data_IF_916019953710
#
_entry.id   IF_916019953710
#
_cell.length_a   1.000
_cell.length_b   1.000
_cell.length_c   1.000
_cell.angle_alpha   90.00
_cell.angle_beta   90.00
_cell.angle_gamma   90.00
#
_symmetry.space_group_name_H-M   'P 1'
#
loop_
_entity.id
_entity.type
_entity.pdbx_description
1 polymer ?
#
# COMPACT_ATOMS: atom_id res chain seq x y z
N UNK A 1 -6.53 56.92 17.20
CA UNK A 1 -8.11 57.37 16.36
C UNK A 1 -8.90 55.18 16.88
N UNK A 2 -10.09 55.44 17.03
CA UNK A 2 -10.59 54.58 17.61
C UNK A 2 -11.24 54.09 16.60
N UNK A 3 -11.36 52.15 16.24
CA UNK A 3 -11.58 51.18 15.52
C UNK A 3 -13.01 50.67 15.77
N UNK A 4 -13.62 51.28 14.24
CA UNK A 4 -15.00 51.49 14.33
C UNK A 4 -15.42 49.26 14.63
N UNK A 5 -16.55 49.55 15.60
CA UNK A 5 -17.06 48.36 15.56
C UNK A 5 -17.96 48.12 14.88
N UNK A 6 -17.94 46.80 14.04
CA UNK A 6 -18.98 46.70 13.20
C UNK A 6 -20.12 46.32 13.36
N UNK A 7 -21.17 46.04 12.27
CA UNK A 7 -22.82 46.05 12.67
C UNK A 7 -22.87 44.24 13.63
N UNK A 8 -23.46 44.55 14.66
CA UNK A 8 -24.19 43.32 14.97
C UNK A 8 -25.41 42.62 14.88
N UNK A 9 -24.93 41.60 13.66
CA UNK A 9 -26.26 41.06 13.43
C UNK A 9 -26.63 40.17 14.06
N UNK A 10 -28.51 40.81 14.44
CA UNK A 10 -29.18 40.34 15.34
C UNK A 10 -29.18 39.04 15.13
N UNK A 11 -29.84 38.20 16.72
CA UNK A 11 -29.64 36.29 16.27
C UNK A 11 -30.85 35.64 15.66
N UNK A 12 -31.48 36.45 14.77
CA UNK A 12 -33.24 36.13 13.89
C UNK A 12 -32.81 35.73 12.96
N UNK A 13 -31.81 35.83 12.49
CA UNK A 13 -31.72 35.61 10.20
C UNK A 13 -30.76 34.23 10.81
N UNK A 14 -30.38 34.06 11.73
CA UNK A 14 -29.50 32.31 11.44
C UNK A 14 -30.61 31.38 11.09
N UNK A 15 -32.10 31.41 11.80
CA UNK A 15 -33.32 30.65 11.65
C UNK A 15 -33.75 30.74 10.32
N UNK A 16 -33.57 31.54 9.28
CA UNK A 16 -34.11 31.61 8.01
C UNK A 16 -32.73 30.96 7.30
N UNK A 17 -31.45 30.81 7.40
CA UNK A 17 -30.27 30.27 6.99
C UNK A 17 -30.18 28.81 6.96
N UNK A 18 -30.52 28.46 8.38
CA UNK A 18 -30.85 27.15 8.56
C UNK A 18 -32.30 26.33 8.17
N UNK A 19 -33.18 27.21 7.83
CA UNK A 19 -33.87 26.22 6.84
C UNK A 19 -33.63 26.17 5.52
N UNK A 20 -32.99 27.36 4.73
CA UNK A 20 -32.69 27.48 3.64
C UNK A 20 -31.29 26.52 3.29
N UNK A 21 -30.39 26.15 4.28
CA UNK A 21 -29.45 25.14 4.18
C UNK A 21 -30.14 23.94 4.47
N UNK A 22 -31.16 23.36 5.14
CA UNK A 22 -31.62 21.60 5.21
C UNK A 22 -32.60 22.12 3.92
N UNK A 23 -33.15 23.05 3.43
CA UNK A 23 -33.82 22.71 2.09
C UNK A 23 -32.82 22.68 0.58
N UNK A 24 -31.68 23.46 0.83
CA UNK A 24 -30.82 23.15 -0.05
C UNK A 24 -29.85 21.41 0.04
N UNK A 25 -29.91 21.15 1.75
CA UNK A 25 -29.08 19.80 1.73
C UNK A 25 -30.90 18.86 1.24
N UNK A 26 -31.36 19.00 1.78
CA UNK A 26 -32.58 18.24 1.06
C UNK A 26 -32.71 17.89 -0.49
N UNK A 27 -32.72 19.03 -1.24
CA UNK A 27 -32.65 19.36 -2.73
C UNK A 27 -31.20 18.36 -3.56
N UNK A 28 -30.28 18.31 -2.84
CA UNK A 28 -28.93 17.90 -2.91
C UNK A 28 -29.72 16.21 -2.66
N UNK A 29 -29.92 15.94 -1.44
CA UNK A 29 -30.03 14.37 -1.01
C UNK A 29 -30.93 13.89 -2.16
N UNK A 30 -32.23 14.79 -2.95
CA UNK A 30 -32.96 13.91 -3.77
C UNK A 30 -31.96 14.14 -5.12
N UNK A 31 -31.27 14.35 -5.47
CA UNK A 31 -30.19 14.53 -6.49
C UNK A 31 -29.13 12.94 -6.65
N UNK A 32 -28.35 12.76 -5.33
CA UNK A 32 -27.79 11.87 -5.32
C UNK A 32 -28.15 10.26 -5.56
N UNK A 33 -28.18 9.88 -6.71
CA UNK A 33 -28.76 9.01 -7.17
C UNK A 33 -27.68 7.56 -6.07
N UNK A 34 -28.60 7.24 -5.18
CA UNK A 34 -28.63 5.72 -4.64
C UNK A 34 -28.48 5.14 -6.22
N UNK A 35 -26.68 4.48 -5.68
CA UNK A 35 -26.35 4.14 -7.12
C UNK A 35 -27.05 2.78 -7.23
N UNK A 36 -27.95 2.90 -8.62
CA UNK A 36 -28.77 1.82 -9.26
C UNK A 36 -27.96 0.24 -8.90
N UNK A 37 -28.98 -0.58 -7.68
CA UNK A 37 -28.81 -1.68 -8.54
C UNK A 37 -28.35 -2.67 -9.30
N UNK A 38 -28.34 -1.80 -10.89
CA UNK A 38 -27.59 -2.32 -12.28
C UNK A 38 -26.45 -1.23 -11.71
N UNK A 39 -26.01 -0.28 -11.43
CA UNK A 39 -24.49 0.34 -11.48
C UNK A 39 -23.96 -0.71 -10.60
N UNK A 40 -24.15 -1.28 -9.14
CA UNK A 40 -23.59 -2.29 -8.37
C UNK A 40 -22.71 -3.29 -9.38
N UNK A 41 -24.31 -3.88 -10.08
CA UNK A 41 -24.20 -5.10 -10.74
C UNK A 41 -23.01 -4.77 -12.18
N UNK A 42 -22.81 -3.56 -12.82
CA UNK A 42 -22.43 -3.31 -13.57
C UNK A 42 -20.72 -3.16 -13.08
N UNK A 43 -20.35 -2.52 -12.06
CA UNK A 43 -19.20 -2.23 -11.29
C UNK A 43 -18.64 -3.64 -11.14
N UNK A 44 -19.26 -4.48 -10.63
CA UNK A 44 -19.02 -6.31 -10.20
C UNK A 44 -18.60 -7.06 -11.80
N UNK A 45 -19.45 -6.85 -12.67
CA UNK A 45 -19.30 -7.60 -14.06
C UNK A 45 -18.03 -6.60 -14.67
N UNK A 46 -17.90 -5.60 -14.60
CA UNK A 46 -16.46 -5.00 -15.43
C UNK A 46 -15.79 -5.12 -14.32
N UNK A 47 -15.68 -5.10 -12.95
CA UNK A 47 -14.42 -6.19 -12.05
C UNK A 47 -14.09 -7.43 -12.63
N UNK A 48 -14.96 -8.42 -12.36
CA UNK A 48 -15.08 -9.97 -12.69
C UNK A 48 -14.59 -10.02 -14.15
N UNK A 49 -15.26 -9.46 -15.07
CA UNK A 49 -14.42 -9.20 -16.40
C UNK A 49 -13.10 -9.04 -16.69
N UNK A 50 -12.35 -7.82 -16.04
CA UNK A 50 -11.27 -7.05 -16.23
C UNK A 50 -10.73 -8.66 -15.37
N UNK A 51 -10.76 -8.82 -14.48
CA UNK A 51 -9.84 -9.78 -13.08
C UNK A 51 -9.93 -11.56 -14.77
N UNK A 52 -11.03 -12.07 -14.90
CA UNK A 52 -10.90 -12.75 -15.95
C UNK A 52 -10.11 -12.74 -16.98
N UNK A 53 -10.40 -11.78 -17.88
CA UNK A 53 -9.62 -11.48 -18.87
C UNK A 53 -7.84 -10.95 -18.44
N UNK A 54 -7.47 -10.46 -17.26
CA UNK A 54 -6.22 -10.47 -16.47
C UNK A 54 -5.53 -11.73 -16.36
N UNK A 55 -7.00 -12.44 -15.57
CA UNK A 55 -5.92 -13.72 -15.16
C UNK A 55 -5.69 -14.89 -16.53
N UNK A 56 -6.63 -14.82 -17.66
CA UNK A 56 -6.81 -15.38 -18.71
C UNK A 56 -5.33 -14.78 -19.69
N UNK A 57 -4.88 -13.54 -19.94
CA UNK A 57 -3.58 -13.09 -20.82
C UNK A 57 -2.37 -13.27 -19.43
N UNK A 58 -2.67 -14.10 -18.58
CA UNK A 58 -1.77 -14.33 -17.40
C UNK A 58 -1.58 -15.90 -17.84
N UNK A 59 -2.88 -16.69 -17.68
CA UNK A 59 -2.65 -17.85 -18.09
C UNK A 59 -2.36 -17.96 -19.22
N UNK A 60 -2.51 -17.16 -20.56
CA UNK A 60 -1.78 -17.47 -21.80
C UNK A 60 -0.10 -17.34 -22.04
N UNK A 61 0.03 -16.34 -20.89
CA UNK A 61 1.68 -15.61 -21.20
C UNK A 61 2.26 -17.15 -20.22
N UNK A 62 1.70 -17.34 -19.18
CA UNK A 62 2.34 -18.20 -18.13
C UNK A 62 2.25 -19.55 -17.96
N UNK A 63 0.97 -19.99 -18.53
CA UNK A 63 0.37 -21.56 -18.59
C UNK A 63 1.32 -22.57 -19.34
N UNK A 64 1.64 -22.23 -20.43
CA UNK A 64 2.77 -23.47 -20.34
C UNK A 64 4.00 -23.26 -20.08
N UNK A 65 5.01 -22.05 -19.13
CA UNK A 65 5.66 -22.58 -18.29
C UNK A 65 4.88 -22.95 -16.96
N UNK A 66 3.92 -23.11 -16.60
CA UNK A 66 3.14 -23.72 -15.26
C UNK A 66 2.83 -25.37 -15.29
N UNK A 67 2.18 -25.46 -16.36
CA UNK A 67 2.00 -26.71 -16.93
C UNK A 67 3.12 -27.68 -17.41
N UNK A 68 4.11 -27.24 -18.06
CA UNK A 68 5.36 -27.82 -18.78
C UNK A 68 6.41 -26.97 -18.39
N UNK A 69 6.84 -27.00 -17.13
CA UNK A 69 8.16 -26.73 -16.57
C UNK A 69 9.74 -27.60 -17.25
N UNK A 70 9.86 -26.62 -18.40
CA UNK A 70 11.37 -26.98 -19.19
C UNK A 70 11.99 -27.05 -17.77
N UNK A 71 12.87 -28.21 -17.03
CA UNK A 71 13.01 -28.72 -15.97
C UNK A 71 14.73 -28.87 -16.55
N UNK A 72 15.23 -27.44 -16.76
CA UNK A 72 16.97 -27.61 -17.30
C UNK A 72 17.71 -28.11 -15.89
N UNK A 73 17.10 -27.37 -14.36
CA UNK A 73 18.35 -27.33 -13.57
C UNK A 73 17.37 -27.99 -11.73
N UNK A 74 16.67 -27.21 -11.64
CA UNK A 74 15.87 -27.63 -10.37
C UNK A 74 13.69 -27.93 -10.61
N UNK A 75 13.65 -29.05 -10.94
CA UNK A 75 12.09 -29.62 -10.57
C UNK A 75 12.14 -29.81 -9.18
N UNK A 76 10.84 -29.11 -9.40
CA UNK A 76 10.10 -29.40 -7.60
C UNK A 76 9.08 -30.85 -7.56
N UNK A 77 9.30 -31.57 -6.62
CA UNK A 77 8.59 -32.55 -6.67
C UNK A 77 7.34 -32.17 -6.60
N UNK A 78 6.75 -33.26 -6.48
CA UNK A 78 5.09 -33.52 -6.66
C UNK A 78 4.93 -32.62 -4.85
N UNK A 79 5.52 -33.38 -3.68
CA UNK A 79 5.44 -33.31 -2.51
C UNK A 79 5.93 -31.64 -2.45
N UNK A 80 6.72 -31.11 -2.86
CA UNK A 80 7.23 -29.96 -2.83
C UNK A 80 5.95 -28.40 -3.50
N UNK A 81 5.55 -29.31 -4.62
CA UNK A 81 4.39 -28.72 -5.27
C UNK A 81 2.74 -28.47 -4.28
N UNK A 82 2.84 -29.78 -3.14
CA UNK A 82 2.05 -29.54 -2.51
C UNK A 82 1.90 -28.60 -1.22
N UNK A 83 3.35 -28.74 -0.99
CA UNK A 83 4.08 -27.20 0.16
C UNK A 83 3.31 -25.92 -0.18
N UNK A 84 4.06 -25.63 -1.62
CA UNK A 84 3.69 -24.31 -2.38
C UNK A 84 2.30 -23.81 -2.54
N UNK A 85 1.57 -25.39 -2.39
CA UNK A 85 0.09 -24.72 -2.32
C UNK A 85 -0.37 -24.24 -1.24
N UNK A 86 -0.02 -25.13 -0.35
CA UNK A 86 -0.47 -24.80 1.17
C UNK A 86 0.36 -23.18 1.27
N UNK A 87 1.46 -23.26 1.31
CA UNK A 87 1.64 -21.64 1.68
C UNK A 87 1.56 -21.08 1.03
N UNK A 88 0.95 -20.56 -0.59
CA UNK A 88 0.59 -19.75 -1.38
C UNK A 88 -1.34 -19.71 -0.33
N UNK A 89 -2.18 -20.75 -0.51
CA UNK A 89 -3.50 -20.83 0.60
C UNK A 89 -3.01 -19.93 2.02
N UNK A 90 -2.22 -20.21 2.23
CA UNK A 90 -2.33 -19.46 3.74
C UNK A 90 -1.28 -18.16 3.45
N UNK A 91 -0.61 -17.54 2.64
CA UNK A 91 -0.38 -16.62 2.56
C UNK A 91 -1.83 -15.71 1.65
N UNK A 92 -2.55 -16.44 0.74
CA UNK A 92 -3.60 -15.56 0.62
C UNK A 92 -4.66 -15.21 1.48
N UNK A 93 -4.84 -16.37 2.45
CA UNK A 93 -5.62 -15.70 3.40
C UNK A 93 -5.22 -14.74 4.71
N UNK A 94 -4.33 -14.64 4.77
CA UNK A 94 -3.48 -13.76 5.71
C UNK A 94 -3.41 -12.24 4.74
N UNK A 95 -3.07 -12.42 3.71
CA UNK A 95 -3.37 -11.04 2.95
C UNK A 95 -4.77 -10.38 3.02
N UNK A 96 -5.72 -11.09 2.51
CA UNK A 96 -7.18 -11.31 2.00
C UNK A 96 -7.30 -10.76 3.88
N UNK A 97 -7.06 -11.21 4.97
CA UNK A 97 -7.30 -10.70 5.91
C UNK A 97 -6.59 -9.40 6.46
N UNK A 98 -5.49 -9.36 6.24
CA UNK A 98 -4.77 -7.81 6.60
C UNK A 98 -5.57 -6.90 5.53
N UNK A 99 -5.98 -6.87 4.24
CA UNK A 99 -6.80 -6.22 3.34
C UNK A 99 -8.43 -5.59 3.54
N UNK A 100 -8.88 -6.80 4.10
CA UNK A 100 -9.92 -6.26 5.03
C UNK A 100 -10.15 -5.55 6.08
N UNK A 101 -8.93 -5.61 7.23
CA UNK A 101 -8.67 -4.89 7.99
C UNK A 101 -8.06 -3.76 7.75
N UNK A 102 -7.07 -3.05 6.71
CA UNK A 102 -7.29 -1.52 6.03
C UNK A 102 -8.62 -1.25 5.39
N UNK A 103 -8.70 -1.87 4.73
CA UNK A 103 -10.35 -1.50 4.38
C UNK A 103 -11.57 -1.29 5.03
N UNK A 104 -11.37 -0.98 6.43
CA UNK A 104 -12.07 -0.54 7.56
C UNK A 104 -12.91 0.73 7.17
N UNK A 105 -13.60 1.28 8.27
CA UNK A 105 -14.30 2.86 8.33
C UNK A 105 -13.12 3.91 7.40
N UNK A 106 -12.20 3.59 7.34
CA UNK A 106 -11.43 4.37 6.09
C UNK A 106 -11.60 4.56 4.73
N UNK A 107 -12.80 3.49 4.08
CA UNK A 107 -12.90 3.48 2.75
C UNK A 107 -14.22 3.79 2.72
N UNK A 108 -14.74 4.96 4.05
CA UNK A 108 -16.00 5.64 3.82
C UNK A 108 -15.31 6.82 3.10
N UNK A 109 -15.83 7.31 1.80
CA UNK A 109 -15.64 8.74 1.46
C UNK A 109 -15.36 9.56 2.45
N UNK A 110 -14.47 10.60 2.75
CA UNK A 110 -14.07 11.29 3.87
C UNK A 110 -15.60 12.02 4.45
N UNK A 111 -16.28 12.66 3.58
CA UNK A 111 -17.81 13.23 3.56
C UNK A 111 -18.60 12.29 4.28
N UNK A 112 -18.82 11.34 3.88
CA UNK A 112 -19.43 9.91 4.52
C UNK A 112 -19.03 9.42 5.62
N UNK A 113 -17.62 9.82 5.98
CA UNK A 113 -17.36 9.11 7.63
C UNK A 113 -17.28 10.34 8.48
N UNK A 114 -17.61 12.19 7.82
CA UNK A 114 -17.55 12.58 8.76
C UNK A 114 -19.17 13.31 9.13
N UNK A 115 -20.18 12.25 8.07
CA UNK A 115 -21.78 12.38 8.46
C UNK A 115 -22.39 11.08 9.45
N UNK A 116 -21.71 9.99 8.42
CA UNK A 116 -22.13 9.25 9.46
C UNK A 116 -21.50 9.20 10.98
N UNK A 117 -21.07 10.12 11.47
CA UNK A 117 -19.90 10.65 12.95
C UNK A 117 -21.67 11.38 13.81
N UNK A 118 -21.35 12.72 12.98
CA UNK A 118 -22.53 13.83 12.82
C UNK A 118 -24.14 13.61 12.86
N UNK A 119 -24.70 12.49 12.29
CA UNK A 119 -25.97 12.45 12.03
C UNK A 119 -26.48 10.74 12.70
N UNK A 120 -27.99 10.81 13.43
CA UNK A 120 -28.29 9.97 14.08
C UNK A 120 -29.38 8.41 12.75
N UNK A 121 -28.54 8.77 11.57
CA UNK A 121 -29.31 8.21 10.24
C UNK A 121 -28.47 6.32 10.53
N UNK A 122 -29.42 5.74 9.55
CA UNK A 122 -29.34 4.16 9.70
C UNK A 122 -27.65 3.83 9.19
N UNK A 123 -26.75 3.72 10.24
CA UNK A 123 -25.15 3.50 9.05
C UNK A 123 -25.20 2.22 8.52
N UNK A 124 -26.56 1.31 9.19
CA UNK A 124 -26.49 -0.31 8.20
C UNK A 124 -26.62 0.35 7.15
N UNK A 125 -27.83 0.61 6.42
CA UNK A 125 -28.48 1.39 5.26
C UNK A 125 -26.95 1.55 4.61
N UNK A 126 -26.63 2.68 4.69
CA UNK A 126 -25.72 3.38 3.57
C UNK A 126 -24.27 2.84 3.58
N UNK A 127 -24.06 1.81 4.66
CA UNK A 127 -22.42 1.36 4.45
C UNK A 127 -22.71 -0.11 3.74
N UNK A 128 -23.86 -0.87 3.45
CA UNK A 128 -24.23 -1.94 2.99
C UNK A 128 -23.85 -1.78 1.29
N UNK A 129 -23.52 -0.81 0.47
CA UNK A 129 -23.50 -0.70 -0.68
C UNK A 129 -21.61 -0.89 -0.61
N UNK A 130 -21.36 0.15 0.37
CA UNK A 130 -19.55 -0.23 0.11
C UNK A 130 -18.75 -1.39 0.51
N UNK A 131 -19.47 -1.84 1.93
CA UNK A 131 -19.45 -3.53 2.13
C UNK A 131 -19.17 -4.59 1.04
N UNK A 132 -20.53 -4.39 0.73
CA UNK A 132 -21.41 -5.72 -0.46
C UNK A 132 -19.55 -5.00 -1.79
N UNK A 133 -19.14 -3.74 -2.03
CA UNK A 133 -18.42 -4.02 -3.15
C UNK A 133 -16.84 -4.64 -2.80
N UNK A 134 -16.66 -3.74 -1.24
CA UNK A 134 -15.43 -4.14 -0.85
C UNK A 134 -15.46 -5.69 -0.83
N UNK A 135 -16.10 -6.09 0.07
CA UNK A 135 -16.83 -7.62 -0.07
C UNK A 135 -16.22 -8.81 -1.20
N UNK A 136 -16.93 -8.15 -2.21
CA UNK A 136 -16.97 -8.32 -3.68
C UNK A 136 -15.05 -8.48 -4.43
N UNK A 137 -14.42 -6.97 -4.20
CA UNK A 137 -13.38 -6.92 -4.53
C UNK A 137 -12.37 -8.22 -3.91
N UNK A 138 -12.42 -7.92 -2.85
CA UNK A 138 -11.68 -9.32 -1.71
C UNK A 138 -12.33 -10.32 -2.25
N UNK A 139 -13.33 -11.14 -2.77
CA UNK A 139 -14.00 -12.60 -2.75
C UNK A 139 -13.36 -12.66 -4.56
N UNK A 140 -13.39 -11.62 -5.14
CA UNK A 140 -12.78 -11.83 -7.26
C UNK A 140 -11.28 -11.93 -6.56
N UNK A 141 -10.55 -10.98 -6.22
CA UNK A 141 -9.29 -10.90 -5.80
C UNK A 141 -8.46 -11.95 -4.87
N UNK A 142 -9.37 -12.75 -3.91
CA UNK A 142 -9.05 -14.46 -3.43
C UNK A 142 -9.08 -15.42 -3.84
N UNK A 143 -10.65 -15.11 -5.19
CA UNK A 143 -11.05 -16.05 -5.86
C UNK A 143 -10.19 -16.08 -7.20
N UNK A 144 -9.00 -15.56 -7.51
CA UNK A 144 -7.93 -15.09 -8.40
C UNK A 144 -6.74 -15.96 -7.60
N UNK A 145 -6.74 -15.58 -6.95
CA UNK A 145 -5.34 -16.15 -6.19
C UNK A 145 -5.53 -17.62 -5.84
N UNK A 146 -6.74 -18.02 -5.02
CA UNK A 146 -7.45 -19.61 -5.41
C UNK A 146 -7.14 -20.34 -6.71
N UNK A 147 -6.80 -19.93 -7.72
CA UNK A 147 -6.68 -20.54 -9.12
C UNK A 147 -5.40 -20.40 -9.59
N UNK A 148 -4.46 -19.65 -8.41
CA UNK A 148 -2.76 -20.08 -8.57
C UNK A 148 -2.46 -21.18 -7.65
N UNK A 149 -3.32 -20.90 -6.76
CA UNK A 149 -3.16 -21.82 -5.31
C UNK A 149 -3.24 -23.66 -5.87
N UNK A 150 -4.84 -23.38 -7.02
CA UNK A 150 -5.09 -24.57 -7.10
C UNK A 150 -4.37 -25.41 -8.95
N UNK A 151 -3.75 -24.71 -9.19
CA UNK A 151 -2.80 -25.29 -10.22
C UNK A 151 -1.57 -25.81 -9.50
N UNK A 152 -1.00 -25.00 -8.87
CA UNK A 152 -0.10 -25.81 -7.82
C UNK A 152 -0.52 -26.77 -7.25
N UNK A 153 -1.26 -27.19 -6.80
CA UNK A 153 -1.59 -28.59 -6.06
C UNK A 153 -2.69 -29.57 -7.32
N UNK A 154 -2.87 -29.01 -8.61
CA UNK A 154 -3.13 -30.02 -9.16
C UNK A 154 -1.51 -30.19 -9.74
N UNK A 155 -0.72 -29.95 -10.12
CA UNK A 155 0.73 -30.28 -10.46
C UNK A 155 1.24 -31.48 -9.43
N UNK A 156 1.25 -30.63 -7.89
CA UNK A 156 2.01 -31.75 -7.05
C UNK A 156 0.47 -32.87 -6.62
N UNK A 157 -0.48 -33.14 -7.39
CA UNK A 157 -1.20 -34.42 -7.44
C UNK A 157 -0.96 -35.30 -8.63
N UNK A 158 -0.22 -34.80 -9.55
CA UNK A 158 -0.19 -35.46 -10.63
C UNK A 158 -1.01 -35.02 -11.66
N UNK A 159 -2.26 -34.31 -11.21
CA UNK A 159 -3.22 -34.04 -12.35
C UNK A 159 -3.24 -32.46 -13.49
N UNK A 160 -2.11 -32.40 -14.10
CA UNK A 160 -1.50 -32.02 -14.75
C UNK A 160 -2.60 -31.54 -16.14
N UNK A 161 -2.76 -33.16 -16.21
CA UNK A 161 -3.48 -33.12 -17.76
C UNK A 161 -5.25 -33.02 -17.43
N UNK A 162 -5.59 -32.77 -15.99
CA UNK A 162 -7.00 -32.98 -15.68
C UNK A 162 -6.94 -31.45 -14.83
N UNK A 163 -6.40 -30.36 -14.81
CA UNK A 163 -6.24 -29.25 -13.90
C UNK A 163 -7.85 -28.47 -13.58
N UNK A 164 -8.61 -28.38 -14.28
CA UNK A 164 -9.64 -28.18 -13.59
C UNK A 164 -10.68 -28.33 -12.09
N UNK A 165 -10.61 -29.45 -11.96
CA UNK A 165 -11.47 -29.59 -10.50
C UNK A 165 -10.53 -29.44 -9.70
N UNK A 166 -9.10 -29.00 -9.59
CA UNK A 166 -8.45 -28.64 -8.38
C UNK A 166 -8.27 -26.97 -8.27
N UNK A 167 -8.23 -26.53 -9.53
CA UNK A 167 -8.76 -25.13 -9.66
C UNK A 167 -9.74 -24.85 -9.16
N UNK A 168 -10.54 -25.08 -10.09
CA UNK A 168 -12.42 -24.64 -9.27
C UNK A 168 -12.20 -24.57 -8.03
N UNK A 169 -12.36 -25.60 -7.58
CA UNK A 169 -12.23 -26.47 -5.50
C UNK A 169 -11.30 -25.12 -4.96
N UNK A 170 -10.39 -24.57 -5.26
CA UNK A 170 -9.47 -23.75 -4.48
C UNK A 170 -9.99 -22.59 -5.00
N UNK A 171 -10.15 -22.14 -5.95
CA UNK A 171 -10.85 -20.73 -6.72
C UNK A 171 -11.90 -20.27 -5.87
N UNK A 172 -13.28 -21.25 -5.58
CA UNK A 172 -14.18 -21.36 -4.75
C UNK A 172 -13.85 -21.23 -3.38
N UNK A 173 -12.61 -21.95 -2.96
CA UNK A 173 -12.53 -22.25 -1.38
C UNK A 173 -11.92 -20.79 -1.24
N UNK A 174 -11.10 -20.26 -1.84
CA UNK A 174 -10.83 -18.71 -1.78
C UNK A 174 -11.61 -17.58 -1.34
N UNK A 175 -12.75 -17.63 -2.74
CA UNK A 175 -13.66 -16.29 -2.65
C UNK A 175 -14.71 -16.84 -1.50
N UNK A 176 -14.86 -17.59 -0.69
CA UNK A 176 -16.07 -18.29 0.41
C UNK A 176 -15.03 -17.61 1.46
N UNK A 177 -13.52 -17.98 1.57
CA UNK A 177 -12.62 -17.89 2.92
C UNK A 177 -12.58 -16.35 2.57
N UNK A 178 -12.66 -15.38 1.59
CA UNK A 178 -12.30 -13.81 1.58
C UNK A 178 -14.17 -13.44 2.14
N UNK A 179 -15.19 -13.62 1.76
CA UNK A 179 -16.32 -13.74 2.36
C UNK A 179 -16.94 -13.90 3.49
N UNK A 180 -16.31 -15.44 4.61
CA UNK A 180 -16.21 -15.47 5.72
C UNK A 180 -15.32 -14.00 6.45
N UNK A 181 -14.54 -13.91 6.04
CA UNK A 181 -13.48 -12.75 6.82
C UNK A 181 -13.96 -11.50 6.89
N UNK A 182 -14.68 -11.10 5.42
CA UNK A 182 -15.43 -9.64 5.57
C UNK A 182 -16.36 -9.97 6.44
N UNK A 183 -17.19 -10.99 6.67
CA UNK A 183 -18.22 -10.81 7.83
C UNK A 183 -17.65 -11.15 9.25
N UNK A 184 -16.41 -11.86 9.11
CA UNK A 184 -15.85 -11.40 10.43
C UNK A 184 -15.83 -10.32 10.51
N UNK A 185 -15.33 -9.60 9.90
CA UNK A 185 -14.59 -8.12 10.12
C UNK A 185 -15.61 -7.15 10.42
N UNK A 186 -16.76 -7.52 9.54
CA UNK A 186 -18.03 -6.33 10.28
C UNK A 186 -18.57 -7.04 11.27
N UNK A 187 -18.50 -8.06 11.94
CA UNK A 187 -19.35 -8.94 13.53
C UNK A 187 -18.18 -7.61 13.89
N UNK A 188 -16.82 -8.06 13.70
CA UNK A 188 -16.14 -6.87 14.63
C UNK A 188 -16.07 -5.60 15.19
N UNK A 189 -16.33 -4.88 13.64
CA UNK A 189 -16.54 -3.69 13.36
C UNK A 189 -17.56 -2.98 13.97
N UNK A 190 -18.80 -3.85 14.03
CA UNK A 190 -20.19 -3.62 14.52
C UNK A 190 -19.81 -4.23 16.20
N UNK A 191 -19.26 -4.37 16.87
CA UNK A 191 -19.02 -4.80 18.31
C UNK A 191 -18.13 -3.96 19.13
N UNK A 192 -17.81 -3.12 18.31
CA UNK A 192 -17.05 -1.49 18.80
C UNK A 192 -18.17 -0.79 19.22
N UNK A 193 -19.02 -0.63 20.18
CA UNK A 193 -20.06 -0.13 20.52
C UNK A 193 -19.15 0.79 21.68
N UNK A 194 -17.81 0.91 22.34
CA UNK A 194 -17.20 2.51 23.03
C UNK A 194 -16.86 3.30 22.33
N UNK A 195 -16.88 3.06 20.90
CA UNK A 195 -16.53 4.29 20.07
C UNK A 195 -17.65 5.11 19.82
N UNK A 196 -18.86 4.50 19.72
CA UNK A 196 -20.06 5.32 19.60
C UNK A 196 -20.56 6.01 20.77
N UNK A 197 -20.45 5.77 21.92
CA UNK A 197 -20.43 6.43 23.44
C UNK A 197 -19.03 7.73 23.23
N UNK A 198 -18.16 7.45 22.83
CA UNK A 198 -17.14 8.44 22.83
C UNK A 198 -16.92 9.41 21.74
N UNK A 199 -17.76 9.10 20.75
CA UNK A 199 -18.22 9.80 19.30
C UNK A 199 -19.36 11.31 19.60
N UNK A 200 -20.05 10.62 20.61
CA UNK A 200 -21.47 11.35 21.19
C UNK A 200 -20.93 12.47 22.17
N UNK A 201 -19.10 12.54 22.81
CA UNK A 201 -18.78 13.74 23.34
C UNK A 201 -17.97 14.42 22.86
N UNK A 202 -17.82 14.45 21.73
CA UNK A 202 -17.01 14.83 20.76
C UNK A 202 -18.04 16.87 20.43
N UNK A 203 -16.99 17.62 20.58
CA UNK A 203 -18.19 19.05 20.54
C UNK A 203 -17.83 18.91 18.97
N UNK A 204 -19.13 19.83 18.72
CA UNK A 204 -19.71 20.26 17.18
C UNK A 204 -18.28 21.06 17.04
N UNK A 205 -17.81 21.83 17.40
CA UNK A 205 -16.60 22.61 17.04
C UNK A 205 -15.50 21.65 16.26
N UNK A 206 -15.18 20.91 17.27
CA UNK A 206 -13.99 19.59 16.08
C UNK A 206 -14.97 19.14 15.18
N UNK A 207 -16.11 18.69 15.57
CA UNK A 207 -16.88 17.80 13.93
C UNK A 207 -17.08 19.12 12.80
N UNK A 208 -16.80 20.53 13.19
CA UNK A 208 -16.94 21.28 11.74
C UNK A 208 -15.40 21.42 11.27
N UNK A 209 -14.52 21.65 12.18
CA UNK A 209 -13.09 21.67 11.61
C UNK A 209 -12.34 20.67 11.05
N UNK A 210 -13.32 19.30 11.71
CA UNK A 210 -12.89 18.33 10.58
C UNK A 210 -13.37 18.34 9.42
N UNK A 211 -14.73 18.62 9.36
CA UNK A 211 -15.55 18.68 7.96
C UNK A 211 -15.06 19.87 7.42
N UNK A 212 -14.34 20.90 7.89
CA UNK A 212 -13.59 21.88 6.56
C UNK A 212 -12.52 21.27 6.29
N UNK A 213 -11.76 20.95 7.12
CA UNK A 213 -10.74 20.28 6.20
C UNK A 213 -10.87 19.28 5.04
N UNK A 214 -11.52 18.08 5.86
CA UNK A 214 -11.89 17.00 4.52
C UNK A 214 -12.78 18.13 3.47
N UNK A 215 -13.18 19.15 3.30
CA UNK A 215 -13.69 19.82 2.16
C UNK A 215 -12.56 20.68 1.76
N UNK A 216 -11.53 21.05 2.32
CA UNK A 216 -10.19 21.22 1.81
C UNK A 216 -9.80 20.41 1.10
N UNK A 217 -9.13 19.15 1.85
CA UNK A 217 -8.67 18.32 1.47
C UNK A 217 -9.64 17.65 0.01
N UNK A 218 -11.15 17.62 0.30
CA UNK A 218 -11.87 17.19 -1.02
C UNK A 218 -11.60 18.18 -2.35
N UNK A 219 -11.75 20.00 -2.39
CA UNK A 219 -11.29 20.84 -3.06
C UNK A 219 -9.39 20.77 -3.49
N UNK A 220 -9.11 20.37 -2.86
CA UNK A 220 -7.54 20.26 -3.35
C UNK A 220 -7.17 19.22 -4.12
N UNK A 221 -8.33 17.86 -3.81
CA UNK A 221 -7.93 16.83 -4.87
C UNK A 221 -8.61 16.98 -6.04
N UNK A 222 -10.04 17.64 -6.11
CA UNK A 222 -10.58 18.24 -7.25
C UNK A 222 -9.67 19.28 -7.84
N UNK A 223 -9.18 20.23 -7.74
CA UNK A 223 -8.11 20.94 -8.27
C UNK A 223 -6.15 20.43 -8.33
N UNK A 224 -7.00 18.77 -7.71
CA UNK A 224 -5.29 17.82 -8.60
C UNK A 224 -4.05 19.08 -7.53
N UNK A 225 -4.08 19.30 -6.78
CA UNK A 225 -2.70 20.00 -5.66
C UNK A 225 -2.65 19.10 -4.33
N UNK A 226 -1.89 17.80 -5.31
CA UNK A 226 -1.63 16.66 -4.14
C UNK A 226 -0.31 17.14 -3.12
N UNK A 227 0.13 18.26 -3.08
CA UNK A 227 0.92 18.88 -2.32
C UNK A 227 0.27 19.46 -1.45
N UNK A 228 -0.98 19.84 -1.22
CA UNK A 228 -1.47 20.20 -0.27
C UNK A 228 -2.06 19.39 0.55
N UNK A 229 -2.64 17.44 0.38
CA UNK A 229 -2.86 16.67 0.71
C UNK A 229 -1.94 16.22 1.10
N UNK A 230 -0.59 16.32 1.16
CA UNK A 230 0.95 15.67 1.74
C UNK A 230 1.08 16.74 2.57
N UNK A 231 0.84 17.68 2.99
CA UNK A 231 1.02 18.50 3.68
C UNK A 231 0.05 18.61 5.23
N UNK A 232 -1.28 18.16 4.87
CA UNK A 232 -2.51 18.37 5.84
C UNK A 232 -2.11 16.95 6.11
N UNK A 233 -1.52 15.81 5.52
CA UNK A 233 -1.53 14.59 6.39
C UNK A 233 -0.62 14.70 7.20
N UNK A 234 1.10 15.07 6.60
CA UNK A 234 2.10 15.51 7.26
C UNK A 234 1.99 15.80 8.86
N UNK A 235 1.04 17.34 8.52
CA UNK A 235 0.56 18.28 9.90
C UNK A 235 -0.29 17.17 10.60
N UNK A 236 -1.20 16.50 10.24
CA UNK A 236 -2.39 15.31 11.07
C UNK A 236 -1.55 14.39 11.95
N UNK A 237 -0.37 13.95 10.95
CA UNK A 237 0.36 12.64 11.74
C UNK A 237 1.32 13.45 12.71
N UNK A 238 1.80 14.71 12.44
CA UNK A 238 2.23 15.62 13.96
C UNK A 238 1.49 16.26 14.94
N UNK A 239 0.04 16.79 14.36
CA UNK A 239 -0.60 16.87 15.49
C UNK A 239 -1.15 15.69 16.48
N UNK A 240 -1.39 14.43 15.51
CA UNK A 240 -2.17 13.58 15.92
C UNK A 240 -0.74 12.94 17.36
N UNK A 241 0.40 13.24 17.48
CA UNK A 241 1.14 12.56 18.39
C UNK A 241 1.85 13.48 19.21
N UNK A 242 1.37 14.54 19.41
CA UNK A 242 1.60 15.18 20.55
C UNK A 242 2.42 15.56 21.29
N UNK A 243 3.02 16.17 22.07
CA UNK A 243 4.67 16.24 22.34
C UNK A 243 5.19 14.83 22.99
N UNK A 244 5.95 14.56 22.43
CA UNK A 244 6.61 13.19 23.00
C UNK A 244 7.72 13.63 24.26
N UNK A 245 7.84 13.23 24.79
CA UNK A 245 9.18 13.13 26.14
C UNK A 245 10.12 12.46 25.33
N UNK A 246 11.11 12.70 24.81
CA UNK A 246 12.16 12.47 23.72
C UNK A 246 12.72 11.62 25.56
N UNK A 247 13.13 10.73 25.13
CA UNK A 247 13.69 9.42 26.25
C UNK A 247 15.64 10.26 25.60
N UNK A 248 16.35 10.36 26.24
CA UNK A 248 17.85 10.43 25.88
C UNK A 248 18.50 9.28 25.36
N UNK A 249 18.84 9.15 24.30
CA UNK A 249 19.14 8.05 23.36
C UNK A 249 20.55 7.51 24.39
N UNK A 250 21.27 6.59 24.02
CA UNK A 250 22.41 5.79 25.27
C UNK A 250 23.46 5.27 24.33
N UNK A 251 24.65 6.07 23.86
CA UNK A 251 25.61 6.59 23.02
C UNK A 251 26.01 7.65 22.22
N UNK A 252 26.74 7.66 21.29
CA UNK A 252 27.14 8.59 21.09
C UNK A 252 25.93 9.18 19.75
N UNK A 253 26.38 9.93 19.17
CA UNK A 253 24.76 10.45 18.29
C UNK A 253 24.29 9.86 17.52
N UNK A 254 25.11 9.01 16.37
CA UNK A 254 25.19 8.16 15.39
C UNK A 254 24.40 7.07 15.81
N UNK A 255 25.18 6.30 16.91
CA UNK A 255 24.56 5.21 17.57
C UNK A 255 23.21 5.17 18.55
N UNK A 256 22.96 6.33 19.30
CA UNK A 256 21.80 6.97 19.42
C UNK A 256 20.51 6.55 18.76
N UNK A 257 20.89 7.20 17.51
CA UNK A 257 19.72 7.72 16.31
C UNK A 257 19.65 6.12 15.90
N UNK A 258 20.91 5.13 15.44
CA UNK A 258 20.55 3.79 14.93
C UNK A 258 19.76 2.97 16.31
N UNK A 259 19.44 3.20 17.55
CA UNK A 259 19.22 2.49 18.69
C UNK A 259 17.83 2.52 18.93
N UNK A 260 17.18 4.35 18.14
CA UNK A 260 16.17 4.68 18.28
C UNK A 260 14.90 3.80 16.97
N UNK A 261 16.10 4.15 15.92
CA UNK A 261 14.80 3.35 14.77
C UNK A 261 15.08 1.69 15.12
N UNK A 262 16.05 1.18 15.85
CA UNK A 262 15.80 -0.53 15.90
C UNK A 262 14.87 -0.72 16.92
N UNK A 263 14.50 0.40 18.32
CA UNK A 263 13.35 0.16 18.92
C UNK A 263 12.14 0.37 17.86
N UNK A 264 11.87 1.75 17.10
CA UNK A 264 10.88 1.92 16.54
C UNK A 264 10.10 0.63 15.32
N UNK A 265 11.55 -0.33 15.32
CA UNK A 265 11.42 -0.95 14.35
C UNK A 265 10.45 -2.71 14.97
N UNK A 266 11.04 -3.03 16.08
CA UNK A 266 10.91 -3.81 16.97
C UNK A 266 9.04 -2.94 17.51
N UNK A 267 8.73 -2.11 17.87
CA UNK A 267 7.64 -1.58 18.11
C UNK A 267 6.49 -1.73 16.82
N UNK A 268 6.91 -1.56 15.45
CA UNK A 268 6.20 -2.00 14.05
C UNK A 268 6.26 -3.69 13.70
N UNK A 269 6.71 -4.55 14.84
CA UNK A 269 6.86 -5.55 14.23
C UNK A 269 5.97 -6.43 13.93
N UNK A 270 5.04 -6.14 13.96
CA UNK A 270 3.33 -6.93 12.69
C UNK A 270 3.05 -6.37 11.65
N UNK A 271 3.61 -5.06 11.11
CA UNK A 271 4.30 -4.75 9.91
C UNK A 271 4.97 -4.55 9.42
N UNK A 272 6.34 -4.78 9.74
CA UNK A 272 7.26 -5.82 9.07
C UNK A 272 7.13 -7.45 8.73
N UNK A 273 6.55 -8.06 9.83
CA UNK A 273 6.31 -9.49 9.62
C UNK A 273 5.33 -9.51 8.08
N UNK A 274 4.49 -8.48 8.20
CA UNK A 274 3.00 -8.79 7.22
C UNK A 274 4.10 -7.85 5.56
N UNK A 275 4.99 -7.29 5.77
CA UNK A 275 5.92 -7.39 4.09
C UNK A 275 7.38 -8.21 4.00
N UNK A 276 7.80 -8.94 5.17
CA UNK A 276 8.17 -10.00 4.48
C UNK A 276 7.52 -11.07 4.27
N UNK A 277 6.48 -11.36 4.85
CA UNK A 277 5.48 -12.39 4.16
C UNK A 277 4.86 -12.22 2.72
N UNK A 278 5.41 -10.39 2.29
CA UNK A 278 5.03 -10.45 1.15
C UNK A 278 6.29 -10.29 0.17
N UNK A 279 7.36 -10.92 0.76
CA UNK A 279 8.73 -11.40 0.01
C UNK A 279 8.21 -13.18 -0.55
N UNK A 280 7.80 -13.66 0.88
CA UNK A 280 7.31 -15.01 0.48
C UNK A 280 6.02 -15.25 -0.43
N UNK A 281 5.50 -14.22 -0.70
CA UNK A 281 4.51 -14.51 -1.60
C UNK A 281 5.20 -14.06 -3.38
N UNK A 282 6.22 -13.21 -3.31
CA UNK A 282 6.94 -12.86 -4.74
C UNK A 282 7.67 -14.27 -4.60
N UNK A 283 8.70 -15.03 -3.53
CA UNK A 283 8.66 -16.23 -4.03
C UNK A 283 8.26 -17.47 -4.28
N UNK A 284 6.97 -17.09 -4.06
CA UNK A 284 5.99 -18.56 -4.81
C UNK A 284 5.28 -18.42 -5.80
N UNK A 285 5.12 -17.09 -6.76
CA UNK A 285 5.01 -16.50 -7.49
C UNK A 285 6.03 -16.61 -8.33
N UNK A 286 7.33 -16.62 -8.11
CA UNK A 286 8.89 -16.32 -9.15
C UNK A 286 8.90 -18.09 -9.20
N UNK A 287 7.95 -18.95 -8.13
CA UNK A 287 8.68 -20.47 -8.46
C UNK A 287 7.61 -21.03 -9.26
N UNK A 288 6.26 -20.25 -9.87
CA UNK A 288 5.18 -20.74 -10.41
C UNK A 288 5.36 -19.74 -11.79
N UNK A 289 5.89 -18.75 -12.00
CA UNK A 289 5.53 -18.12 -13.29
C UNK A 289 6.85 -18.11 -14.00
N UNK A 290 7.92 -18.06 -12.91
CA UNK A 290 9.38 -18.42 -13.50
C UNK A 290 10.25 -16.84 -12.59
N UNK A 291 11.37 -17.20 -12.77
CA UNK A 291 12.30 -16.01 -12.05
C UNK A 291 12.36 -14.46 -12.22
N UNK A 292 11.85 -13.98 -13.63
CA UNK A 292 11.84 -12.32 -14.28
C UNK A 292 10.62 -12.23 -13.06
N UNK A 293 9.29 -13.33 -12.80
CA UNK A 293 8.03 -12.44 -12.05
C UNK A 293 8.49 -12.45 -10.51
N UNK A 294 9.22 -13.56 -10.10
CA UNK A 294 9.88 -13.85 -8.50
C UNK A 294 10.78 -11.90 -8.33
N UNK A 295 11.55 -11.99 -9.01
CA UNK A 295 12.68 -10.82 -8.89
C UNK A 295 12.09 -9.21 -9.21
N UNK A 296 11.01 -9.43 -10.11
CA UNK A 296 10.02 -8.14 -9.82
C UNK A 296 9.57 -7.94 -9.04
N UNK A 297 8.74 -8.54 -8.59
CA UNK A 297 7.67 -8.85 -7.19
C UNK A 297 8.33 -8.56 -6.16
N UNK A 298 9.80 -9.40 -6.09
CA UNK A 298 10.53 -9.03 -4.91
C UNK A 298 11.34 -8.15 -4.74
N UNK A 299 11.44 -7.16 -5.72
CA UNK A 299 11.98 -5.69 -5.99
C UNK A 299 10.50 -4.95 -4.87
N UNK A 300 9.32 -5.02 -5.54
CA UNK A 300 8.93 -4.27 -5.46
C UNK A 300 8.20 -4.36 -3.34
N UNK A 301 8.03 -5.51 -2.93
CA UNK A 301 8.02 -6.06 -1.90
C UNK A 301 9.01 -5.81 -1.24
N UNK A 302 10.41 -5.60 -1.27
CA UNK A 302 11.48 -5.24 -0.56
C UNK A 302 11.26 -3.67 -0.72
N UNK A 303 10.78 -3.01 -1.97
CA UNK A 303 10.53 -0.99 -1.93
C UNK A 303 9.16 -0.90 -0.71
N UNK A 304 8.72 -1.52 -0.60
CA UNK A 304 7.31 -1.60 0.81
C UNK A 304 8.37 -1.89 2.08
N UNK A 305 9.22 -2.76 2.04
CA UNK A 305 9.96 -2.96 3.34
C UNK A 305 10.93 -1.86 3.55
N UNK A 306 11.24 -1.66 2.54
CA UNK A 306 12.20 -0.44 3.15
C UNK A 306 11.59 0.79 3.36
N UNK A 307 10.17 0.77 2.58
CA UNK A 307 9.65 2.09 3.28
C UNK A 307 9.15 2.22 4.77
N UNK A 308 8.39 0.88 4.99
CA UNK A 308 8.65 0.46 6.38
C UNK A 308 8.92 0.56 7.59
N UNK A 309 10.20 0.43 7.12
CA UNK A 309 11.78 -0.13 8.02
C UNK A 309 12.73 1.54 8.18
N UNK A 310 12.39 1.93 7.16
CA UNK A 310 13.07 3.22 6.73
C UNK A 310 13.04 4.87 7.21
N UNK A 311 12.01 4.54 8.25
CA UNK A 311 11.29 5.35 8.78
C UNK A 311 11.99 6.95 9.08
N UNK A 312 13.35 6.54 9.47
CA UNK A 312 13.81 7.63 10.08
C UNK A 312 14.49 8.00 8.84
N UNK A 313 14.86 7.23 7.98
CA UNK A 313 15.83 7.89 6.71
C UNK A 313 14.49 8.35 6.32
N UNK A 314 13.14 8.41 5.62
CA UNK A 314 12.51 8.93 4.95
C UNK A 314 12.20 10.72 5.39
N UNK A 315 12.09 10.62 6.94
CA UNK A 315 11.91 11.60 7.57
C UNK A 315 13.15 12.67 7.30
N UNK A 316 14.66 12.02 7.52
CA UNK A 316 15.87 12.90 7.18
C UNK A 316 15.28 13.31 5.85
N UNK A 317 15.75 12.42 4.93
CA UNK A 317 15.43 12.79 3.56
C UNK A 317 14.33 14.43 2.72
N UNK A 318 13.28 13.78 3.47
CA UNK A 318 11.92 14.29 2.84
C UNK A 318 11.93 15.89 3.99
N UNK A 319 13.16 16.43 5.39
CA UNK A 319 12.64 17.46 6.00
C UNK A 319 14.25 18.34 6.12
N UNK A 320 14.06 19.32 5.43
CA UNK A 320 15.57 19.85 5.58
C UNK A 320 15.93 20.68 7.20
N UNK A 321 14.76 21.23 7.49
CA UNK A 321 15.24 21.39 9.02
C UNK A 321 15.86 20.41 9.62
N UNK A 322 15.26 19.33 9.71
CA UNK A 322 16.52 18.24 10.85
C UNK A 322 17.96 18.27 10.05
N UNK A 323 18.26 18.15 8.84
CA UNK A 323 19.67 18.22 8.45
C UNK A 323 20.17 19.16 8.98
N UNK A 324 19.74 20.69 8.80
CA UNK A 324 20.06 22.19 9.30
C UNK A 324 20.24 21.64 11.16
N UNK A 325 19.58 21.42 12.00
CA UNK A 325 19.35 20.87 13.54
C UNK A 325 20.36 19.75 14.32
N UNK A 326 21.23 18.70 13.39
CA UNK A 326 22.12 18.05 13.48
C UNK A 326 23.38 18.42 13.08
N UNK A 327 23.97 18.54 14.16
CA UNK A 327 25.48 18.95 14.23
C UNK A 327 26.49 17.78 13.95
N UNK A 328 25.81 17.07 12.63
CA UNK A 328 26.41 15.89 12.19
C UNK A 328 27.14 15.66 10.94
N UNK A 329 27.97 15.01 10.23
CA UNK A 329 28.01 14.88 8.63
C UNK A 329 26.50 14.47 7.82
N UNK A 330 26.15 15.14 6.82
CA UNK A 330 24.70 14.66 6.40
C UNK A 330 24.58 13.75 5.61
N UNK A 331 25.67 12.63 5.21
CA UNK A 331 25.87 11.54 4.84
C UNK A 331 26.43 10.48 5.73
N UNK A 332 26.74 10.71 6.77
CA UNK A 332 27.12 9.54 8.05
C UNK A 332 25.47 9.39 8.50
N UNK A 333 24.13 10.37 8.72
CA UNK A 333 23.09 10.30 9.56
C UNK A 333 22.78 9.55 8.54
N UNK A 334 22.81 9.76 6.91
CA UNK A 334 21.58 8.71 6.05
C UNK A 334 21.93 7.41 5.96
N UNK A 335 23.48 7.34 6.20
CA UNK A 335 24.36 5.83 5.86
C UNK A 335 23.58 4.86 7.07
N UNK A 336 23.82 5.57 8.29
CA UNK A 336 23.43 4.75 9.58
C UNK A 336 21.72 4.28 9.59
N UNK A 337 20.74 5.55 8.92
CA UNK A 337 19.57 5.39 9.21
C UNK A 337 19.41 4.37 8.02
N UNK A 338 19.86 3.92 6.94
CA UNK A 338 19.85 3.21 5.90
C UNK A 338 20.19 1.64 6.29
N UNK A 339 21.15 1.67 7.05
CA UNK A 339 21.40 0.10 7.63
C UNK A 339 20.32 -0.33 7.85
N UNK A 340 19.24 -0.30 8.30
CA UNK A 340 18.02 -1.20 8.75
C UNK A 340 16.76 -1.62 7.56
N UNK A 341 17.10 -0.55 6.52
CA UNK A 341 15.80 -0.83 5.68
C UNK A 341 17.04 -1.72 4.79
N UNK A 342 18.35 -1.41 4.44
CA UNK A 342 19.07 -2.59 3.88
C UNK A 342 19.42 -3.38 4.48
N UNK A 343 19.63 -4.10 5.58
CA UNK A 343 19.62 -5.28 6.34
C UNK A 343 17.61 -6.41 6.13
N UNK A 344 16.82 -5.45 6.32
CA UNK A 344 15.51 -6.27 6.13
C UNK A 344 15.65 -6.37 4.94
N UNK A 345 15.41 -5.30 3.61
CA UNK A 345 15.45 -5.70 2.24
C UNK A 345 16.30 -7.30 2.19
N UNK A 346 17.70 -7.21 2.21
CA UNK A 346 18.80 -8.37 2.23
C UNK A 346 17.89 -9.35 2.86
N UNK A 347 17.62 -9.59 4.00
CA UNK A 347 16.58 -10.85 4.53
C UNK A 347 15.68 -10.77 3.74
N UNK A 348 14.91 -10.21 3.41
CA UNK A 348 13.40 -10.69 2.29
C UNK A 348 13.85 -10.84 1.40
N UNK A 349 14.85 -10.29 0.68
CA UNK A 349 15.32 -10.68 -0.85
C UNK A 349 16.12 -11.98 -0.73
N UNK A 350 16.75 -12.65 0.20
CA UNK A 350 17.72 -13.29 0.34
C UNK A 350 16.59 -14.98 0.26
N UNK A 351 15.31 -14.59 1.42
CA UNK A 351 14.21 -15.26 1.30
C UNK A 351 13.48 -15.51 -0.08
N UNK A 352 13.68 -14.96 -0.75
CA UNK A 352 12.85 -15.46 -2.04
C UNK A 352 13.55 -15.42 -3.42
N UNK A 353 14.97 -14.96 -3.50
CA UNK A 353 15.56 -15.41 -4.85
C UNK A 353 16.82 -16.25 -4.17
N UNK A 354 17.23 -16.50 -3.10
CA UNK A 354 18.17 -17.92 -2.87
C UNK A 354 17.30 -19.06 -3.75
N UNK A 355 16.17 -19.26 -3.23
CA UNK A 355 15.36 -20.50 -3.59
C UNK A 355 14.92 -20.44 -5.06
N UNK A 356 15.07 -19.23 -5.48
CA UNK A 356 14.69 -19.60 -7.11
C UNK A 356 15.86 -20.16 -7.56
N UNK A 357 17.29 -20.31 -7.06
CA UNK A 357 18.48 -20.58 -7.62
C UNK A 357 19.26 -19.15 -8.12
N UNK A 358 19.12 -17.94 -7.71
CA UNK A 358 19.78 -16.72 -7.83
C UNK A 358 20.68 -17.13 -7.48
N UNK A 359 22.33 -16.78 -7.86
CA UNK A 359 23.21 -16.45 -6.82
C UNK A 359 23.11 -15.67 -5.92
N UNK A 360 24.23 -15.56 -4.52
CA UNK A 360 24.37 -14.97 -3.23
C UNK A 360 24.47 -13.56 -3.61
N UNK A 361 24.74 -12.90 -5.00
CA UNK A 361 24.91 -11.31 -4.66
C UNK A 361 23.86 -10.89 -5.34
N UNK A 362 22.81 -11.55 -5.75
CA UNK A 362 21.84 -10.93 -6.25
C UNK A 362 20.67 -10.40 -4.82
N UNK A 363 20.68 -11.23 -3.82
CA UNK A 363 19.84 -10.28 -2.34
C UNK A 363 20.52 -9.50 -2.24
N UNK A 364 21.87 -9.27 -2.51
CA UNK A 364 22.46 -7.60 -1.68
C UNK A 364 22.17 -7.37 -2.85
N UNK A 365 22.40 -7.12 -4.41
CA UNK A 365 22.34 -5.96 -5.02
C UNK A 365 20.88 -5.61 -4.90
N UNK A 366 20.41 -6.77 -5.46
CA UNK A 366 18.53 -5.96 -4.22
C UNK A 366 18.54 -5.23 -3.47
N UNK A 367 18.87 -5.35 -2.27
CA UNK A 367 18.91 -4.87 -1.36
C UNK A 367 19.63 -3.37 -1.27
N UNK A 368 21.12 -3.37 -1.93
CA UNK A 368 21.11 -1.95 -2.18
C UNK A 368 20.40 -1.03 -2.84
N UNK A 369 20.31 -1.84 -3.98
CA UNK A 369 19.23 -1.61 -5.26
C UNK A 369 17.83 -0.27 -4.92
N UNK A 370 16.89 -1.33 -4.12
CA UNK A 370 15.72 -1.16 -3.17
C UNK A 370 15.94 -0.43 -2.41
N UNK A 371 16.66 -0.20 -1.62
CA UNK A 371 17.27 0.85 -0.55
C UNK A 371 17.54 2.44 -1.20
N UNK A 372 17.95 2.54 -2.26
CA UNK A 372 18.19 3.60 -2.86
C UNK A 372 17.11 4.13 -3.67
N UNK A 373 15.94 2.91 -4.08
CA UNK A 373 14.55 3.03 -4.50
C UNK A 373 14.06 3.65 -3.42
N UNK A 374 13.91 3.64 -2.25
CA UNK A 374 12.68 3.90 -1.56
C UNK A 374 13.54 5.16 -0.65
N UNK A 375 15.03 5.55 -0.83
CA UNK A 375 15.57 6.93 -0.52
C UNK A 375 14.86 8.27 -1.54
N UNK A 376 14.95 7.49 -2.96
CA UNK A 376 14.45 8.44 -3.91
C UNK A 376 12.85 8.71 -3.47
N UNK A 377 11.86 7.54 -3.18
CA UNK A 377 10.67 7.71 -3.14
C UNK A 377 10.04 8.42 -2.07
N UNK A 378 11.17 8.58 -1.19
CA UNK A 378 10.89 9.59 0.00
C UNK A 378 11.31 11.28 -0.44
N UNK A 379 11.72 11.32 -1.53
CA UNK A 379 12.24 13.05 -1.81
C UNK A 379 11.01 13.37 -2.70
N UNK A 380 10.70 15.15 -2.41
CA UNK A 380 9.57 15.24 -3.48
C UNK A 380 9.76 15.06 -4.98
N UNK A 381 9.07 14.33 -5.93
CA UNK A 381 9.35 14.51 -7.00
C UNK A 381 9.47 15.77 -7.40
N UNK A 382 10.59 16.20 -8.49
CA UNK A 382 10.64 17.18 -9.33
C UNK A 382 9.46 17.45 -9.86
N UNK A 383 9.60 19.13 -9.71
CA UNK A 383 8.60 19.94 -9.90
C UNK A 383 7.88 19.87 -11.28
N UNK A 384 7.11 18.52 -11.83
CA UNK A 384 6.34 18.90 -13.47
C UNK A 384 5.17 19.73 -13.20
N UNK A 385 5.62 20.86 -13.79
CA UNK A 385 4.32 21.37 -14.35
C UNK A 385 3.43 20.67 -14.68
N UNK A 386 1.87 21.28 -13.94
CA UNK A 386 0.79 20.71 -13.57
C UNK A 386 0.20 20.05 -15.53
N UNK A 387 0.88 19.30 -16.08
CA UNK A 387 0.44 18.56 -16.88
C UNK A 387 -0.32 17.45 -17.08
N UNK A 388 -2.00 17.42 -17.52
CA UNK A 388 -3.06 16.94 -16.70
C UNK A 388 -2.40 16.15 -18.74
N UNK A 389 -2.54 14.65 -18.82
CA UNK A 389 -2.85 14.23 -20.46
C UNK A 389 -4.04 13.92 -20.05
N UNK A 390 -4.69 14.02 -21.56
CA UNK A 390 -6.05 13.71 -21.69
C UNK A 390 -6.33 11.93 -22.36
N UNK A 391 -6.63 11.12 -21.25
CA UNK A 391 -6.79 9.56 -21.62
C UNK A 391 -8.32 9.64 -21.73
N UNK A 392 -8.73 8.52 -22.73
CA UNK A 392 -10.28 7.54 -22.48
C UNK A 392 -10.76 7.19 -21.64
N UNK A 393 -9.74 7.36 -20.34
CA UNK A 393 -10.34 7.56 -18.85
C UNK A 393 -10.63 8.43 -18.19
N UNK A 394 -10.45 9.41 -18.90
CA UNK A 394 -10.69 10.72 -18.27
C UNK A 394 -9.16 11.59 -18.06
N UNK A 395 -9.00 12.63 -17.56
CA UNK A 395 -7.98 13.47 -17.21
C UNK A 395 -7.02 12.80 -16.17
N UNK A 396 -5.25 12.75 -16.45
CA UNK A 396 -4.62 11.99 -15.67
C UNK A 396 -3.61 12.64 -15.12
N UNK A 397 -3.22 13.67 -14.41
CA UNK A 397 -2.28 13.84 -13.76
C UNK A 397 -1.31 13.66 -13.95
N UNK A 398 -0.08 13.82 -14.86
CA UNK A 398 0.96 13.42 -14.91
C UNK A 398 2.52 13.99 -13.54
N UNK A 399 1.86 14.50 -12.71
CA UNK A 399 2.11 14.88 -11.56
C UNK A 399 2.00 13.86 -10.23
N UNK A 400 0.83 13.06 -10.35
CA UNK A 400 0.50 12.02 -9.78
C UNK A 400 0.88 10.75 -10.06
N UNK A 401 1.11 10.33 -11.43
CA UNK A 401 2.04 9.05 -12.05
C UNK A 401 2.94 8.78 -11.71
N UNK A 402 3.69 10.42 -11.77
CA UNK A 402 5.03 10.26 -11.98
C UNK A 402 5.20 10.42 -10.11
N UNK A 403 4.72 10.80 -9.29
CA UNK A 403 4.68 10.70 -7.89
C UNK A 403 4.28 8.98 -7.35
N UNK A 404 3.91 8.54 -7.98
CA UNK A 404 3.57 6.76 -7.90
C UNK A 404 4.92 6.11 -8.51
N UNK A 405 5.32 6.64 -9.43
CA UNK A 405 6.09 6.02 -10.08
C UNK A 405 7.33 6.01 -9.48
N UNK A 406 7.73 7.41 -8.61
CA UNK A 406 9.07 7.58 -8.78
C UNK A 406 9.73 6.47 -7.34
N UNK A 407 10.46 5.83 -7.57
CA UNK A 407 11.46 4.83 -6.61
C UNK A 407 10.69 3.51 -7.36
N UNK A 408 9.47 3.10 -7.53
CA UNK A 408 9.51 1.75 -8.09
C UNK A 408 9.91 1.77 -9.12
N UNK A 409 9.92 2.50 -10.47
CA UNK A 409 10.65 2.51 -11.46
C UNK A 409 12.12 2.27 -10.79
N UNK A 410 12.54 2.50 -10.30
CA UNK A 410 14.10 2.24 -9.75
C UNK A 410 14.31 0.90 -9.19
N UNK A 411 13.35 0.50 -8.18
CA UNK A 411 13.35 -0.72 -7.93
C UNK A 411 12.80 -2.42 -8.88
N UNK A 412 12.36 -1.36 -9.86
CA UNK A 412 11.92 -2.74 -11.37
C UNK A 412 13.10 -2.18 -11.75
N UNK A 413 13.62 -1.43 -12.27
CA UNK A 413 15.17 -1.47 -12.98
C UNK A 413 16.14 -1.95 -12.35
N UNK A 414 16.51 -2.13 -11.23
CA UNK A 414 17.30 -2.98 -10.09
C UNK A 414 17.15 -4.46 -10.33
N UNK A 415 15.75 -4.94 -10.23
CA UNK A 415 15.64 -6.50 -10.60
C UNK A 415 15.52 -6.55 -12.11
N UNK A 416 15.42 -5.63 -13.07
CA UNK A 416 15.92 -6.26 -14.57
C UNK A 416 17.60 -6.26 -14.80
N UNK A 417 18.26 -5.13 -14.28
CA UNK A 417 19.51 -5.00 -14.30
C UNK A 417 20.37 -6.84 -13.32
N UNK A 418 19.74 -7.43 -12.36
CA UNK A 418 20.26 -8.28 -11.71
C UNK A 418 19.81 -9.54 -12.88
N UNK A 419 18.12 -9.39 -13.61
CA UNK A 419 18.54 -10.41 -14.01
C UNK A 419 19.23 -10.34 -15.49
N UNK A 420 19.88 -9.43 -15.78
CA UNK A 420 20.53 -9.33 -16.92
C UNK A 420 21.90 -9.46 -16.92
N UNK A 421 22.45 -9.10 -15.26
CA UNK A 421 23.85 -9.80 -15.24
C UNK A 421 23.90 -11.25 -14.74
N UNK A 422 23.22 -11.95 -14.05
CA UNK A 422 22.98 -13.05 -13.89
C UNK A 422 22.99 -13.65 -14.88
N UNK A 423 22.22 -13.36 -16.41
CA UNK A 423 22.35 -14.37 -17.74
C UNK A 423 24.05 -13.59 -18.62
N UNK A 424 24.27 -12.91 -18.04
CA UNK A 424 25.76 -12.48 -18.50
C UNK A 424 26.96 -12.45 -17.80
N UNK A 425 26.52 -13.23 -16.49
CA UNK A 425 28.01 -13.14 -15.79
C UNK A 425 28.40 -12.08 -14.91
N UNK A 426 27.83 -11.41 -15.34
CA UNK A 426 28.08 -9.71 -15.21
C UNK A 426 28.20 -9.54 -13.93
N UNK A 427 28.32 -9.76 -12.69
CA UNK A 427 28.00 -10.03 -11.17
C UNK A 427 28.59 -8.55 -10.40
N UNK A 428 30.16 -8.84 -10.59
CA UNK A 428 30.48 -7.39 -10.14
C UNK A 428 30.32 -6.46 -10.69
N UNK A 429 29.70 -5.82 -11.83
CA UNK A 429 29.48 -4.94 -12.14
C UNK A 429 27.66 -4.27 -11.83
N UNK A 430 26.80 -5.25 -11.41
CA UNK A 430 25.57 -5.36 -10.97
C UNK A 430 25.64 -4.97 -9.81
N UNK A 431 27.04 -5.59 -8.94
CA UNK A 431 26.52 -5.27 -7.24
C UNK A 431 26.96 -3.57 -7.31
N UNK A 432 28.26 -3.48 -7.70
CA UNK A 432 28.90 -2.27 -8.09
C UNK A 432 28.02 -1.13 -7.79
N UNK A 433 27.23 -0.95 -9.29
CA UNK A 433 26.63 -0.08 -10.10
C UNK A 433 25.16 0.13 -9.27
N UNK A 434 25.04 -1.35 -7.86
CA UNK A 434 23.75 -0.81 -7.03
C UNK A 434 24.01 -0.29 -6.35
N UNK A 435 25.62 -0.45 -5.39
CA UNK A 435 25.73 0.19 -4.09
C UNK A 435 26.24 1.86 -4.76
N UNK A 436 27.06 1.58 -5.87
CA UNK A 436 27.44 3.33 -5.85
C UNK A 436 25.94 3.84 -6.13
N UNK A 437 25.05 3.04 -7.02
CA UNK A 437 23.55 3.91 -7.04
C UNK A 437 22.81 4.18 -5.91
N UNK A 438 23.10 3.55 -4.52
CA UNK A 438 22.98 3.45 -3.03
C UNK A 438 23.78 4.79 -2.63
N UNK A 439 24.99 4.77 -2.83
CA UNK A 439 26.20 5.20 -2.15
C UNK A 439 25.45 7.29 -2.72
N UNK A 440 25.35 7.36 -4.35
CA UNK A 440 24.92 8.21 -4.90
C UNK A 440 23.24 8.90 -4.16
N UNK A 441 22.76 8.26 -3.86
CA UNK A 441 21.07 8.22 -3.52
C UNK A 441 21.26 9.02 -1.67
N UNK A 442 22.49 8.38 -1.27
CA UNK A 442 23.04 9.08 0.12
C UNK A 442 23.77 10.61 0.40
N UNK A 443 24.74 10.33 -0.72
CA UNK A 443 25.36 11.11 -0.33
C UNK A 443 25.18 12.51 -1.12
N UNK A 444 24.37 12.29 -2.52
CA UNK A 444 23.88 13.70 -2.98
C UNK A 444 23.74 14.66 -2.28
N UNK A 445 23.96 16.21 -2.75
CA UNK A 445 24.12 17.13 -1.78
C UNK A 445 22.24 17.56 -2.07
N UNK A 446 21.75 18.18 -1.05
CA UNK A 446 20.44 17.99 -1.02
C UNK A 446 19.88 19.30 -0.54
N UNK A 447 20.26 20.41 -0.89
CA UNK A 447 19.76 22.33 -1.39
C UNK A 447 18.16 22.24 0.03
#
# INVERSE_FOLDING_TARGET
MPEAAGPVVPPGDLVGDRASARAAVRAVRGGTHTAGWGQLLQDWYVGAFVTATLLTLLFAATGPSILRPDCATTCLSGTQHRWMAMAMGLLGAVAAAAGLRAAGPAWADPGRATWLLSTPADRGALLRGGVLQVAGVAAVAAGAWGVLTGFALAVGLGRSGSPVAPVVLTAVAGAVLALVLAAAALVRQGRARPIAAAARGVADADLRRAGEVTAAVRATTLMLDGTALDALTARRRLGRRGRFTSAVGVGGPLTGLLTHELRALVRRRSRLLSALLGCLAALAAGLLIGPLVGVVLTCIAGLVLARLSGGGLTAWVATPGLRRALPAHPGAVAAVLAVAPFALVGVGSSLALLPLGLPPWAPVAVAAGVTAAAVRAAEPPPPGLGLVVATPGGALPMGLVRAVVHGPDLAVGVGLLVLAADARGLWSLAVGATLALLGWQLLRPRE
#
